data_IF_417583520816
#
_entry.id   IF_417583520816
#
_cell.length_a   1.000
_cell.length_b   1.000
_cell.length_c   1.000
_cell.angle_alpha   90.00
_cell.angle_beta   90.00
_cell.angle_gamma   90.00
#
_symmetry.space_group_name_H-M   'P 1'
#
loop_
_entity.id
_entity.type
_entity.pdbx_description
1 polymer ?
#
# COMPACT_ATOMS: atom_id res chain seq x y z
N UNK A 1 -22.14 -6.59 -21.61
CA UNK A 1 -21.75 -5.64 -20.70
C UNK A 1 -21.22 -4.20 -21.50
N UNK A 2 -21.05 -3.29 -22.36
CA UNK A 2 -20.19 -3.29 -22.80
C UNK A 2 -19.53 -1.88 -21.93
N UNK A 3 -18.18 -1.55 -21.53
CA UNK A 3 -17.58 -0.51 -20.41
C UNK A 3 -17.20 0.29 -21.11
N UNK A 4 -18.27 1.41 -21.82
CA UNK A 4 -17.81 2.49 -22.52
C UNK A 4 -16.98 3.39 -21.78
N UNK A 5 -15.67 3.46 -21.92
CA UNK A 5 -14.97 4.50 -21.26
C UNK A 5 -14.51 5.76 -22.27
N UNK A 6 -15.87 7.07 -21.89
CA UNK A 6 -15.66 8.32 -22.39
C UNK A 6 -14.05 8.64 -21.88
N UNK A 7 -13.04 8.65 -22.50
CA UNK A 7 -12.06 8.96 -22.40
C UNK A 7 -11.95 10.72 -22.95
N UNK A 8 -12.24 11.03 -22.09
CA UNK A 8 -11.80 12.89 -21.90
C UNK A 8 -10.05 12.70 -21.33
N UNK A 9 -9.48 12.98 -22.17
CA UNK A 9 -7.99 13.51 -21.97
C UNK A 9 -7.45 14.23 -21.24
N UNK A 10 -8.66 15.40 -20.99
CA UNK A 10 -7.98 16.43 -20.07
C UNK A 10 -8.17 15.42 -18.68
N UNK A 11 -9.29 15.20 -18.36
CA UNK A 11 -9.37 14.84 -16.77
C UNK A 11 -8.35 13.46 -16.77
N UNK A 12 -8.46 12.78 -17.32
CA UNK A 12 -7.20 11.93 -17.60
C UNK A 12 -5.95 12.27 -17.16
N UNK A 13 -5.48 13.56 -17.61
CA UNK A 13 -4.50 14.20 -17.36
C UNK A 13 -4.19 14.58 -16.24
N UNK A 14 -5.26 15.27 -16.00
CA UNK A 14 -5.29 16.19 -14.34
C UNK A 14 -4.97 15.38 -13.40
N UNK A 15 -6.06 13.62 -13.32
CA UNK A 15 -6.22 12.82 -12.68
C UNK A 15 -4.94 12.52 -12.23
N UNK A 16 -4.01 12.36 -13.46
CA UNK A 16 -2.21 11.48 -13.52
C UNK A 16 -1.64 12.95 -12.39
N UNK A 17 -1.51 13.89 -13.36
CA UNK A 17 -0.92 15.04 -12.79
C UNK A 17 -0.79 15.21 -11.25
N UNK A 18 -2.40 15.23 -11.19
CA UNK A 18 -2.74 15.38 -9.27
C UNK A 18 -2.45 13.98 -8.54
N UNK A 19 -2.20 12.91 -8.96
CA UNK A 19 -1.72 11.72 -8.37
C UNK A 19 -0.26 11.79 -8.52
N UNK A 20 0.23 12.01 -9.40
CA UNK A 20 1.65 12.31 -9.28
C UNK A 20 2.66 13.30 -8.22
N UNK A 21 1.71 14.42 -7.90
CA UNK A 21 2.24 15.16 -7.17
C UNK A 21 1.66 14.77 -5.59
N UNK A 22 0.85 14.23 -5.67
CA UNK A 22 0.60 13.14 -4.12
C UNK A 22 1.86 12.48 -3.74
N UNK A 23 2.10 11.81 -5.10
CA UNK A 23 2.97 10.48 -5.01
C UNK A 23 4.08 11.59 -4.09
N UNK A 24 4.95 12.17 -5.04
CA UNK A 24 6.02 13.39 -4.58
C UNK A 24 5.95 13.58 -3.40
N UNK A 25 5.18 14.41 -3.21
CA UNK A 25 4.64 14.71 -1.20
C UNK A 25 4.88 13.57 -0.28
N UNK A 26 3.89 12.39 -0.72
CA UNK A 26 3.67 11.32 0.41
C UNK A 26 4.81 10.75 0.07
N UNK A 27 5.77 10.82 -0.79
CA UNK A 27 7.26 9.98 -0.60
C UNK A 27 7.72 10.88 0.39
N UNK A 28 7.75 12.15 0.34
CA UNK A 28 8.74 12.75 1.44
C UNK A 28 8.12 12.64 2.65
N UNK A 29 6.89 12.80 2.85
CA UNK A 29 6.26 12.67 4.03
C UNK A 29 6.58 11.22 4.73
N UNK A 30 6.36 10.19 4.16
CA UNK A 30 7.05 8.85 4.05
C UNK A 30 8.70 8.90 4.75
N UNK A 31 9.04 9.22 3.98
CA UNK A 31 10.47 9.17 4.61
C UNK A 31 11.12 10.14 5.93
N UNK A 32 10.27 11.40 5.78
CA UNK A 32 10.29 11.58 7.14
C UNK A 32 9.54 11.04 8.30
N UNK A 33 8.62 10.44 8.37
CA UNK A 33 7.91 9.54 8.99
C UNK A 33 9.12 8.60 9.62
N UNK A 34 9.73 8.17 8.40
CA UNK A 34 10.38 6.50 8.50
C UNK A 34 11.77 7.02 9.60
N UNK A 35 12.67 8.65 9.31
CA UNK A 35 13.69 8.93 9.88
C UNK A 35 13.39 9.06 11.71
N UNK A 36 12.20 9.21 11.84
CA UNK A 36 11.24 9.49 13.08
C UNK A 36 10.67 7.79 13.88
N UNK A 37 11.12 7.05 12.81
CA UNK A 37 11.22 5.58 13.88
C UNK A 37 9.53 4.73 13.94
N UNK A 38 8.65 5.89 13.19
CA UNK A 38 7.33 5.65 13.39
C UNK A 38 6.53 4.13 12.34
N UNK A 39 8.06 3.88 11.22
CA UNK A 39 7.62 3.12 10.00
C UNK A 39 7.36 1.60 10.66
N UNK A 40 8.62 1.72 11.45
CA UNK A 40 8.70 0.13 12.03
C UNK A 40 7.28 -1.01 12.09
N UNK A 41 7.10 -1.82 11.16
CA UNK A 41 6.00 -2.61 11.46
C UNK A 41 4.54 -1.72 10.66
N UNK A 42 4.55 -0.66 10.26
CA UNK A 42 3.17 0.18 10.04
C UNK A 42 3.60 0.52 8.26
N UNK A 43 4.65 -0.18 7.63
CA UNK A 43 4.99 0.20 6.63
C UNK A 43 3.50 -0.09 5.11
N UNK A 44 2.82 -1.42 5.63
CA UNK A 44 1.58 -1.80 4.95
C UNK A 44 0.32 -1.00 4.96
N UNK A 45 0.52 -0.53 5.98
CA UNK A 45 -0.79 0.39 6.06
C UNK A 45 -0.54 1.78 5.49
N UNK A 46 0.95 2.39 5.53
CA UNK A 46 1.14 3.35 4.91
C UNK A 46 1.29 3.32 2.93
N UNK A 47 1.35 1.92 2.72
CA UNK A 47 1.45 1.57 1.55
C UNK A 47 -0.26 1.36 1.11
N UNK A 48 -1.12 1.03 2.21
CA UNK A 48 -2.51 0.98 1.98
C UNK A 48 -3.44 2.30 1.44
N UNK A 49 -3.02 3.34 2.48
CA UNK A 49 -3.32 4.57 2.07
C UNK A 49 -2.88 5.18 0.77
N UNK A 50 -1.70 4.92 0.39
CA UNK A 50 -1.01 5.45 -1.08
C UNK A 50 -2.11 4.90 -2.27
N UNK A 51 -2.53 3.14 -1.85
CA UNK A 51 -3.66 2.74 -2.86
C UNK A 51 -5.54 3.61 -2.83
N UNK A 52 -5.45 4.03 -1.59
CA UNK A 52 -6.73 4.51 -1.35
C UNK A 52 -6.92 5.56 -2.32
N UNK A 53 -5.97 6.17 -2.42
CA UNK A 53 -5.57 7.33 -2.90
C UNK A 53 -5.33 7.58 -4.34
N UNK A 54 -4.52 6.58 -4.85
CA UNK A 54 -5.32 6.08 -6.86
C UNK A 54 -6.62 5.30 -6.76
N UNK A 55 -7.25 5.09 -6.03
CA UNK A 55 -8.30 4.57 -6.10
C UNK A 55 -9.43 5.65 -6.27
N UNK A 56 -9.33 6.51 -5.81
CA UNK A 56 -10.00 7.91 -5.48
C UNK A 56 -9.79 8.64 -6.72
N UNK A 57 -8.69 8.72 -7.79
CA UNK A 57 -8.82 8.85 -8.80
C UNK A 57 -8.93 8.58 -9.92
N UNK A 58 -8.78 7.25 -9.73
CA UNK A 58 -9.42 6.25 -10.68
C UNK A 58 -11.33 6.40 -10.36
N UNK A 59 -11.54 6.47 -9.49
CA UNK A 59 -13.56 7.04 -8.82
C UNK A 59 -13.53 7.97 -9.77
N UNK A 60 -12.57 9.31 -10.08
CA UNK A 60 -13.06 10.26 -10.41
C UNK A 60 -13.37 10.10 -12.39
N UNK A 61 -12.82 8.93 -12.66
CA UNK A 61 -12.83 8.44 -13.79
C UNK A 61 -14.10 7.43 -14.06
N UNK A 62 -13.76 6.73 -13.53
CA UNK A 62 -15.16 5.61 -13.35
C UNK A 62 -15.18 4.66 -12.06
N UNK A 63 -16.18 4.99 -11.66
CA UNK A 63 -16.77 4.54 -10.50
C UNK A 63 -16.61 2.66 -10.30
N UNK A 64 -16.71 2.00 -11.58
CA UNK A 64 -17.18 0.92 -11.55
C UNK A 64 -15.60 0.05 -12.08
N UNK A 65 -14.59 0.72 -12.37
CA UNK A 65 -13.00 0.57 -12.69
C UNK A 65 -12.48 0.46 -11.32
N UNK A 66 -13.12 1.40 -10.76
CA UNK A 66 -12.49 1.80 -9.28
C UNK A 66 -12.74 0.83 -8.66
N UNK A 67 -13.99 0.19 -8.73
CA UNK A 67 -14.51 -1.27 -8.05
C UNK A 67 -14.01 -2.27 -8.11
N UNK A 68 -13.81 -2.78 -9.53
CA UNK A 68 -13.47 -3.37 -9.99
C UNK A 68 -11.34 -3.67 -9.57
N UNK A 69 -10.88 -2.48 -9.50
CA UNK A 69 -9.32 -2.32 -8.90
C UNK A 69 -9.30 -2.40 -7.85
N UNK A 70 -10.30 -1.94 -6.83
CA UNK A 70 -10.28 -1.89 -5.24
C UNK A 70 -10.34 -3.96 -5.15
N UNK A 71 -11.20 -4.60 -5.80
CA UNK A 71 -11.63 -5.53 -5.65
C UNK A 71 -9.76 -6.65 -6.08
N UNK A 72 -9.32 -6.35 -7.14
CA UNK A 72 -8.32 -7.05 -7.78
C UNK A 72 -7.51 -6.96 -6.65
N UNK A 73 -6.84 -5.48 -6.04
CA UNK A 73 -5.67 -4.85 -5.33
C UNK A 73 -5.87 -6.23 -3.72
N UNK A 74 -7.45 -5.84 -3.81
CA UNK A 74 -7.77 -7.03 -2.14
C UNK A 74 -7.12 -7.98 -2.52
N UNK A 75 -8.09 -8.78 -3.40
CA UNK A 75 -7.08 -10.52 -3.96
C UNK A 75 -5.63 -10.26 -3.76
N UNK A 76 -4.76 -9.76 -4.42
CA UNK A 76 -3.57 -9.49 -3.99
C UNK A 76 -2.71 -8.90 -3.50
N UNK A 77 -3.23 -8.03 -2.61
CA UNK A 77 -3.10 -7.70 -0.96
C UNK A 77 -2.80 -8.54 0.22
N UNK A 78 -4.09 -9.16 0.12
CA UNK A 78 -4.69 -9.97 1.27
C UNK A 78 -3.11 -10.98 1.70
N UNK A 79 -2.85 -12.01 0.56
CA UNK A 79 -1.66 -12.82 0.80
C UNK A 79 -0.60 -12.23 1.13
N UNK A 80 0.00 -10.95 0.42
CA UNK A 80 1.03 -10.25 0.67
C UNK A 80 0.90 -9.75 2.36
N UNK A 81 -0.14 -9.27 2.88
CA UNK A 81 0.04 -8.91 4.42
C UNK A 81 0.15 -9.46 4.86
N UNK A 82 -0.88 -11.13 4.92
CA UNK A 82 -0.96 -12.07 5.55
C UNK A 82 0.38 -12.94 5.81
N UNK A 83 1.20 -12.75 4.62
CA UNK A 83 2.55 -12.87 4.12
C UNK A 83 3.42 -12.72 4.76
N UNK A 84 3.38 -11.32 5.28
CA UNK A 84 4.44 -10.04 5.65
C UNK A 84 4.55 -10.86 7.49
N UNK A 85 2.93 -10.69 7.73
CA UNK A 85 2.74 -11.01 9.46
C UNK A 85 3.63 -12.84 10.13
N UNK A 86 3.12 -13.54 8.50
CA UNK A 86 3.86 -14.96 9.25
C UNK A 86 5.43 -14.78 8.92
N UNK A 87 6.14 -14.18 7.98
CA UNK A 87 7.71 -14.21 8.30
C UNK A 87 7.77 -13.37 9.43
N UNK A 88 7.02 -12.25 9.66
CA UNK A 88 7.48 -11.29 10.85
C UNK A 88 7.40 -12.68 12.15
N UNK A 89 6.59 -13.22 12.43
CA UNK A 89 6.33 -13.64 13.08
C UNK A 89 7.60 -14.99 13.66
N UNK A 90 7.70 -15.40 12.44
CA UNK A 90 8.82 -16.77 12.10
C UNK A 90 10.03 -16.09 12.87
N UNK A 91 10.48 -14.84 12.28
CA UNK A 91 11.54 -14.02 12.18
C UNK A 91 11.70 -13.90 14.30
N UNK A 92 10.85 -13.77 14.77
CA UNK A 92 11.03 -12.83 16.23
C UNK A 92 10.71 -14.35 17.21
N UNK A 93 9.99 -15.44 16.74
CA UNK A 93 10.42 -16.65 17.65
C UNK A 93 11.43 -17.39 17.10
N UNK A 94 12.30 -17.45 16.33
CA UNK A 94 13.66 -17.69 15.68
C UNK A 94 14.72 -17.23 16.84
N UNK A 95 14.57 -15.56 16.85
CA UNK A 95 15.38 -14.54 17.62
C UNK A 95 14.79 -14.82 19.22
N UNK A 96 13.57 -15.66 19.70
CA UNK A 96 13.26 -15.54 21.11
C UNK A 96 14.23 -17.00 21.23
N UNK A 97 14.02 -17.99 20.49
CA UNK A 97 15.06 -18.86 20.57
C UNK A 97 16.74 -18.55 21.23
N UNK A 98 16.96 -18.67 20.18
CA UNK A 98 17.98 -17.85 20.37
C UNK A 98 18.52 -17.10 21.71
N UNK A 99 18.11 -16.19 21.72
CA UNK A 99 18.48 -15.59 23.18
C UNK A 99 18.03 -16.34 24.57
N UNK A 100 17.57 -17.61 24.33
CA UNK A 100 16.84 -18.71 25.22
C UNK A 100 18.11 -19.42 24.99
N UNK A 101 18.75 -19.94 24.58
CA UNK A 101 20.03 -21.16 23.92
C UNK A 101 21.58 -19.86 24.91
N UNK A 102 21.33 -18.54 24.60
CA UNK A 102 22.17 -17.46 24.96
C UNK A 102 22.02 -17.88 26.78
N UNK A 103 20.76 -17.72 27.41
CA UNK A 103 20.58 -17.75 28.52
C UNK A 103 21.37 -19.42 29.55
N UNK A 104 20.62 -19.93 28.60
CA UNK A 104 20.94 -21.48 29.35
C UNK A 104 22.78 -22.07 29.62
N UNK A 105 23.44 -21.08 28.50
CA UNK A 105 24.87 -21.41 28.65
C UNK A 105 25.53 -21.25 29.51
#
# INVERSE_FOLDING_TARGET
MTCEIRLDYGVITAVLLGLLLFGIGYNSLVAWLERRGYTEGFLSLIVAFGVAMTLAGVAILSIHAALLTLLAFVATGTPMIVGSIVRYLRRRDEAKRAMLDEVKR
#
